data_IF_651114422319
#
_entry.id   IF_651114422319
#
_cell.length_a   1.000
_cell.length_b   1.000
_cell.length_c   1.000
_cell.angle_alpha   90.00
_cell.angle_beta   90.00
_cell.angle_gamma   90.00
#
_symmetry.space_group_name_H-M   'P 1'
#
loop_
_entity.id
_entity.type
_entity.pdbx_description
1 polymer ?
#
# COMPACT_ATOMS: atom_id res chain seq x y z
N UNK A 1 -13.16 2.10 -10.31
CA UNK A 1 -13.28 2.46 -9.26
C UNK A 1 -14.41 2.12 -8.63
N UNK A 2 -15.64 1.83 -9.68
CA UNK A 2 -16.71 0.86 -9.21
C UNK A 2 -16.99 0.04 -8.89
N UNK A 3 -15.96 -1.06 -9.44
CA UNK A 3 -15.28 -2.58 -9.05
C UNK A 3 -14.67 -2.67 -7.76
N UNK A 4 -13.99 -1.37 -7.07
CA UNK A 4 -13.57 -1.87 -5.70
C UNK A 4 -14.62 -1.35 -5.12
N UNK A 5 -14.97 -0.21 -5.29
CA UNK A 5 -16.17 0.07 -4.02
C UNK A 5 -16.97 -1.06 -4.19
N UNK A 6 -17.84 -2.20 -4.64
CA UNK A 6 -18.14 -3.09 -4.92
C UNK A 6 -17.59 -4.05 -4.10
N UNK A 7 -16.38 -4.53 -4.28
CA UNK A 7 -15.51 -5.37 -3.95
C UNK A 7 -15.21 -5.23 -2.22
N UNK A 8 -14.90 -3.50 -1.83
CA UNK A 8 -15.30 -3.56 -0.38
C UNK A 8 -16.30 -3.52 0.50
N UNK A 9 -17.31 -2.84 0.03
CA UNK A 9 -18.73 -3.33 0.12
C UNK A 9 -19.10 -4.73 0.56
N UNK A 10 -18.80 -6.00 -0.34
CA UNK A 10 -18.83 -7.06 0.46
C UNK A 10 -18.30 -7.66 1.61
N UNK A 11 -17.55 -7.11 1.82
CA UNK A 11 -16.00 -7.85 2.59
C UNK A 11 -16.12 -7.48 4.00
N UNK A 12 -16.27 -8.69 4.80
CA UNK A 12 -16.51 -8.53 6.26
C UNK A 12 -15.53 -8.26 6.69
N UNK A 13 -15.49 -7.42 8.04
CA UNK A 13 -13.99 -7.42 8.61
C UNK A 13 -12.82 -8.49 9.43
N UNK A 14 -11.74 -8.21 8.83
CA UNK A 14 -10.40 -9.22 9.15
C UNK A 14 -9.78 -8.51 10.06
N UNK A 15 -9.33 -7.76 10.82
CA UNK A 15 -8.94 -6.77 11.58
C UNK A 15 -9.91 -6.42 12.86
N UNK A 16 -10.03 -7.22 13.91
CA UNK A 16 -11.08 -7.04 14.63
C UNK A 16 -12.43 -6.31 14.20
N UNK A 17 -12.93 -5.28 14.97
CA UNK A 17 -14.21 -4.69 13.96
C UNK A 17 -13.32 -3.53 12.84
N UNK A 18 -12.55 -3.70 12.16
CA UNK A 18 -12.17 -3.35 10.93
C UNK A 18 -12.02 -3.73 9.81
N UNK A 19 -13.00 -3.46 8.53
CA UNK A 19 -12.61 -3.99 7.58
C UNK A 19 -10.64 -3.32 6.72
N UNK A 20 -10.05 -4.23 6.31
CA UNK A 20 -8.42 -3.51 6.09
C UNK A 20 -9.00 -3.80 4.40
N UNK A 21 -8.63 -3.15 3.92
CA UNK A 21 -8.08 -3.11 2.17
C UNK A 21 -6.62 -2.63 2.12
N UNK A 22 -5.93 -3.88 1.67
CA UNK A 22 -5.05 -3.02 1.32
C UNK A 22 -5.27 -2.88 -0.63
N UNK A 23 -3.87 -1.69 -1.22
CA UNK A 23 -3.98 -1.14 -2.27
C UNK A 23 -2.10 -1.17 -2.75
N UNK A 24 -1.76 -2.34 -3.14
CA UNK A 24 -0.59 -3.03 -2.89
C UNK A 24 -0.24 -2.82 -4.78
N UNK A 25 1.35 -2.95 -4.80
CA UNK A 25 1.33 -2.94 -6.33
C UNK A 25 2.85 -1.89 -6.20
N UNK A 26 3.54 -1.89 -7.62
CA UNK A 26 5.00 -1.22 -7.78
C UNK A 26 4.52 0.41 -8.11
N UNK A 27 5.69 1.14 -8.16
CA UNK A 27 5.74 2.51 -7.79
C UNK A 27 5.21 3.20 -8.93
N UNK A 28 4.82 4.42 -8.72
CA UNK A 28 4.35 5.11 -10.12
C UNK A 28 2.93 4.46 -10.55
N UNK A 29 2.48 2.57 -10.07
CA UNK A 29 1.68 1.99 -10.87
C UNK A 29 0.05 3.15 -10.30
N UNK A 30 0.05 4.21 -9.71
CA UNK A 30 -1.20 4.49 -9.34
C UNK A 30 -2.05 4.39 -8.10
N UNK A 31 -1.72 3.81 -7.34
CA UNK A 31 -2.08 3.33 -5.64
C UNK A 31 -2.65 4.44 -5.08
N UNK A 32 -2.29 5.59 -5.00
CA UNK A 32 -2.43 6.16 -3.99
C UNK A 32 -3.72 7.56 -4.15
N UNK A 33 -3.80 7.67 -5.75
CA UNK A 33 -4.85 8.11 -6.66
C UNK A 33 -6.28 6.88 -6.27
N UNK A 34 -6.22 6.00 -6.46
CA UNK A 34 -6.79 5.05 -6.11
C UNK A 34 -7.60 5.51 -4.74
N UNK A 35 -6.49 5.19 -3.97
CA UNK A 35 -6.66 5.05 -2.42
C UNK A 35 -7.18 6.55 -1.87
N UNK A 36 -7.44 7.31 -2.32
CA UNK A 36 -7.81 8.74 -2.04
C UNK A 36 -9.03 8.40 -2.83
N UNK A 37 -9.31 8.33 -4.11
CA UNK A 37 -10.94 8.28 -4.73
C UNK A 37 -12.01 7.21 -3.60
N UNK A 38 -10.82 6.42 -3.56
CA UNK A 38 -12.34 4.94 -2.46
C UNK A 38 -12.42 5.95 -1.33
N UNK A 39 -11.25 6.34 -0.31
CA UNK A 39 -11.60 7.06 0.55
C UNK A 39 -13.04 8.24 0.41
N UNK A 40 -12.84 9.12 -0.56
CA UNK A 40 -13.79 10.10 -0.70
C UNK A 40 -15.14 9.44 -1.10
N UNK A 41 -15.49 8.08 -1.47
CA UNK A 41 -16.62 7.90 -1.86
C UNK A 41 -16.88 6.53 -0.17
N UNK A 42 -16.30 6.27 0.63
CA UNK A 42 -16.55 6.01 1.57
C UNK A 42 -16.22 5.97 3.27
N UNK A 43 -15.64 7.42 2.92
CA UNK A 43 -15.36 7.54 4.32
C UNK A 43 -14.19 7.18 4.79
N UNK A 44 -13.38 6.50 4.20
CA UNK A 44 -12.17 5.37 4.69
C UNK A 44 -10.86 6.33 5.23
N UNK A 45 -10.36 5.46 6.36
CA UNK A 45 -9.30 5.86 7.03
C UNK A 45 -7.90 5.80 5.99
N UNK A 46 -7.31 6.30 5.39
CA UNK A 46 -6.19 6.13 4.22
C UNK A 46 -4.89 5.91 5.34
N UNK A 47 -4.01 5.02 5.37
CA UNK A 47 -2.79 4.71 5.73
C UNK A 47 -1.18 4.64 4.96
N UNK A 48 -0.12 5.46 4.87
CA UNK A 48 0.39 5.07 3.69
C UNK A 48 1.87 4.89 4.01
N UNK A 49 1.65 3.72 3.56
CA UNK A 49 2.82 2.41 4.00
C UNK A 49 4.16 2.86 3.49
N UNK A 50 4.33 3.86 3.35
CA UNK A 50 5.97 4.34 2.90
C UNK A 50 6.18 4.63 4.06
N UNK A 51 4.88 5.58 5.41
CA UNK A 51 5.56 6.24 6.45
C UNK A 51 6.17 5.20 7.45
N UNK A 52 5.84 3.94 6.93
CA UNK A 52 6.42 2.96 7.96
C UNK A 52 7.82 2.18 7.54
N UNK A 53 8.59 3.09 5.97
CA UNK A 53 9.50 2.08 5.51
C UNK A 53 10.82 3.11 6.07
N UNK A 54 11.97 2.48 7.26
CA UNK A 54 12.83 3.32 7.64
C UNK A 54 14.01 3.08 6.38
N UNK A 55 13.61 4.36 5.26
CA UNK A 55 14.76 4.76 4.24
C UNK A 55 14.97 3.89 2.98
N UNK A 56 15.45 4.12 2.12
CA UNK A 56 15.61 3.65 0.90
C UNK A 56 15.78 2.21 0.11
N UNK A 57 16.28 1.36 1.73
CA UNK A 57 16.53 0.26 1.14
C UNK A 57 15.88 -0.80 2.25
N UNK A 58 14.70 -0.39 2.83
CA UNK A 58 14.47 -1.27 4.15
C UNK A 58 13.23 -1.70 3.64
N UNK A 59 12.38 -1.54 2.73
CA UNK A 59 10.93 -2.04 2.03
C UNK A 59 10.78 -3.30 2.94
N UNK A 60 11.29 -4.51 2.69
CA UNK A 60 11.47 -5.75 3.43
C UNK A 60 10.67 -5.30 5.00
N UNK A 61 11.10 -4.50 5.67
CA UNK A 61 11.06 -4.57 7.18
C UNK A 61 9.81 -4.07 7.59
N UNK A 62 9.38 -3.21 6.75
CA UNK A 62 7.67 -2.88 6.85
C UNK A 62 6.86 -3.68 7.01
N UNK A 63 6.51 -4.82 6.23
CA UNK A 63 5.65 -5.61 6.34
C UNK A 63 5.26 -6.18 7.84
N UNK A 64 6.10 -6.91 8.19
CA UNK A 64 6.21 -7.74 9.30
C UNK A 64 5.71 -6.53 10.95
N UNK A 65 6.63 -5.35 10.93
CA UNK A 65 6.88 -4.06 11.91
C UNK A 65 4.66 -3.60 12.05
N UNK A 66 4.44 -3.52 10.88
CA UNK A 66 2.94 -2.86 10.32
C UNK A 66 1.99 -3.91 11.04
N UNK A 67 2.38 -5.45 10.78
CA UNK A 67 1.48 -6.09 10.98
C UNK A 67 1.64 -6.64 13.03
N UNK A 68 2.55 -6.32 13.30
CA UNK A 68 3.06 -6.47 14.99
C UNK A 68 2.15 -4.77 15.34
N UNK A 69 2.81 -3.81 14.68
CA UNK A 69 2.41 -2.54 15.77
C UNK A 69 1.28 -1.24 15.67
N UNK A 70 0.78 -1.83 14.10
CA UNK A 70 -0.18 -1.39 13.95
C UNK A 70 -1.72 -2.48 13.80
N UNK A 71 -1.83 -3.73 12.89
CA UNK A 71 -2.75 -4.13 12.83
C UNK A 71 -3.02 -5.46 13.99
N UNK A 72 -2.15 -5.79 14.71
CA UNK A 72 -1.79 -6.70 15.76
C UNK A 72 -3.23 -5.91 16.96
N UNK A 73 -2.95 -4.25 17.37
CA UNK A 73 -4.28 -3.82 18.62
C UNK A 73 -4.65 -3.97 17.39
N UNK A 74 -4.98 -3.37 16.12
CA UNK A 74 -6.57 -3.13 15.23
C UNK A 74 -7.25 -4.27 15.43
N UNK A 75 -6.78 -5.69 15.41
CA UNK A 75 -7.37 -7.08 15.49
C UNK A 75 -7.62 -7.37 16.86
N UNK A 76 -7.63 -6.17 17.84
CA UNK A 76 -7.72 -6.95 19.45
C UNK A 76 -9.15 -5.48 19.40
N UNK A 77 -9.03 -5.05 18.85
CA UNK A 77 -10.21 -3.87 18.87
C UNK A 77 -9.35 -2.34 19.48
N UNK A 78 -7.91 -2.42 19.92
CA UNK A 78 -7.20 -1.39 20.67
C UNK A 78 -6.73 -0.32 19.66
N UNK A 79 -6.55 0.50 20.33
CA UNK A 79 -5.61 1.87 20.13
C UNK A 79 -4.25 1.41 20.01
N UNK A 80 -3.70 1.11 18.14
CA UNK A 80 -2.12 1.38 17.98
C UNK A 80 -1.91 2.66 17.89
N UNK A 81 -0.51 2.48 18.19
CA UNK A 81 0.57 3.61 17.84
C UNK A 81 1.66 2.95 17.45
N UNK A 82 2.33 2.92 16.11
CA UNK A 82 2.75 2.83 15.26
C UNK A 82 4.12 3.74 15.36
N UNK A 83 5.22 4.08 15.13
CA UNK A 83 6.05 4.49 15.01
C UNK A 83 6.50 5.06 13.39
N UNK A 84 6.29 6.40 13.35
CA UNK A 84 6.50 6.55 11.47
C UNK A 84 8.15 7.20 10.72
N UNK A 85 8.38 6.72 9.71
CA UNK A 85 9.66 7.27 9.61
C UNK A 85 9.89 8.74 9.01
N UNK A 86 10.78 9.35 9.27
CA UNK A 86 10.35 10.88 8.63
C UNK A 86 11.78 10.65 7.64
N UNK A 87 11.23 10.83 6.21
CA UNK A 87 11.87 11.06 5.13
C UNK A 87 12.61 11.91 5.48
N UNK A 88 12.37 13.40 5.72
CA UNK A 88 13.20 14.28 5.85
C UNK A 88 14.63 14.42 6.86
N UNK A 89 13.58 13.59 8.10
CA UNK A 89 14.64 13.49 9.23
C UNK A 89 15.87 12.34 9.38
N UNK A 90 15.55 11.51 8.28
CA UNK A 90 15.99 10.00 8.26
C UNK A 90 15.87 9.04 9.95
N UNK A 91 14.93 9.22 10.47
CA UNK A 91 15.10 9.03 11.66
C UNK A 91 13.10 8.48 12.23
N UNK A 92 13.47 7.68 12.86
CA UNK A 92 11.72 7.28 13.66
C UNK A 92 11.18 8.12 14.54
N UNK A 93 10.27 8.87 13.98
CA UNK A 93 9.18 9.23 15.19
C UNK A 93 8.29 9.03 15.97
N UNK A 94 7.53 9.42 17.25
CA UNK A 94 6.39 9.34 17.27
C UNK A 94 5.31 9.25 16.10
N UNK A 95 4.23 8.15 16.01
CA UNK A 95 3.48 8.20 15.27
C UNK A 95 1.89 8.49 15.68
N UNK A 96 1.08 8.96 15.18
CA UNK A 96 -0.28 9.48 15.68
C UNK A 96 -0.96 7.84 16.25
N UNK A 97 -1.96 8.30 17.10
CA UNK A 97 -2.87 6.95 17.54
C UNK A 97 -3.93 6.97 16.25
N UNK A 98 -3.99 5.15 16.01
CA UNK A 98 -4.87 5.33 14.93
C UNK A 98 -6.09 4.40 15.62
N UNK A 99 -6.89 4.19 15.79
CA UNK A 99 -8.26 4.34 16.11
C UNK A 99 -8.89 3.00 14.88
N UNK A 100 -9.38 1.45 15.80
CA UNK A 100 -10.25 0.99 15.13
C UNK A 100 -11.44 1.50 14.39
N UNK A 101 -11.53 1.33 12.86
CA UNK A 101 -12.44 2.36 11.85
C UNK A 101 -13.09 1.44 10.88
N UNK A 102 -14.23 1.79 10.91
CA UNK A 102 -14.98 0.84 9.95
C UNK A 102 -14.44 0.08 8.70
N UNK A 103 -13.34 0.78 7.60
CA UNK A 103 -12.80 0.99 7.10
C UNK A 103 -11.19 1.57 7.25
N UNK A 104 -10.70 0.69 6.98
CA UNK A 104 -9.04 1.13 6.49
C UNK A 104 -8.03 0.71 5.65
N UNK A 105 -7.76 1.79 4.73
CA UNK A 105 -7.01 1.48 3.88
C UNK A 105 -5.64 1.96 3.44
N UNK A 106 -4.88 0.06 3.64
CA UNK A 106 -3.32 0.58 3.57
C UNK A 106 -2.80 0.81 1.93
N UNK A 107 -2.38 1.72 1.81
CA UNK A 107 -1.73 2.30 0.15
C UNK A 107 0.08 2.08 0.64
N UNK A 108 0.16 2.00 -0.35
CA UNK A 108 1.85 1.14 -1.01
C UNK A 108 2.35 0.40 -1.02
N UNK A 109 3.61 0.28 -1.35
CA UNK A 109 4.52 -1.19 -1.87
C UNK A 109 4.64 -1.80 -0.37
N UNK A 110 4.41 -3.39 -0.83
CA UNK A 110 4.32 -4.39 0.00
C UNK A 110 2.96 -4.30 1.26
N UNK A 111 1.83 -3.37 1.05
CA UNK A 111 0.45 -3.71 1.70
C UNK A 111 -0.07 -5.20 1.60
N UNK A 112 0.15 -5.47 0.71
CA UNK A 112 -0.41 -6.73 0.36
C UNK A 112 0.77 -8.39 1.04
N UNK A 113 1.67 -7.73 1.20
CA UNK A 113 2.66 -8.92 1.70
C UNK A 113 2.20 -9.96 2.78
N UNK A 114 2.96 -11.19 2.69
CA UNK A 114 2.08 -12.07 3.74
C UNK A 114 2.08 -12.04 4.89
N UNK A 115 2.83 -11.26 5.97
CA UNK A 115 2.39 -10.73 7.33
C UNK A 115 1.45 -10.00 7.66
N UNK A 116 0.86 -9.12 6.24
CA UNK A 116 -0.15 -8.21 6.73
C UNK A 116 -1.83 -9.28 6.00
N UNK A 117 -1.91 -10.11 5.32
CA UNK A 117 -2.95 -10.66 5.02
C UNK A 117 -3.95 -11.37 6.15
N UNK A 118 -3.39 -12.02 6.85
CA UNK A 118 -4.55 -12.31 7.98
C UNK A 118 -5.28 -11.58 8.35
N UNK A 119 -4.97 -9.79 8.50
CA UNK A 119 -5.99 -9.00 8.71
C UNK A 119 -6.45 -8.19 7.30
N UNK A 120 -6.23 -9.05 6.02
CA UNK A 120 -6.83 -8.10 5.33
C UNK A 120 -7.82 -8.44 5.03
N UNK A 121 -9.09 -7.89 4.65
CA UNK A 121 -10.23 -7.93 4.09
C UNK A 121 -10.37 -7.99 2.74
N UNK A 122 -9.50 -7.39 1.99
CA UNK A 122 -9.94 -7.44 0.46
C UNK A 122 -8.14 -7.04 0.03
N UNK A 123 -7.72 -7.63 -1.00
CA UNK A 123 -6.22 -6.56 -1.35
C UNK A 123 -6.21 -6.71 -3.35
N UNK A 124 -6.37 -5.39 -3.50
CA UNK A 124 -6.62 -5.04 -4.91
C UNK A 124 -4.94 -4.34 -5.12
N UNK A 125 -4.88 -5.16 -6.37
CA UNK A 125 -3.53 -5.02 -6.86
C UNK A 125 -3.28 -3.86 -8.53
N UNK A 126 -2.25 -2.52 -8.29
CA UNK A 126 -2.03 -1.73 -9.08
C UNK A 126 -1.18 -1.86 -9.53
N UNK A 127 -1.42 -2.08 -11.07
CA UNK A 127 -0.18 -2.03 -12.01
C UNK A 127 -0.17 -0.85 -13.32
N UNK A 128 1.13 -0.95 -13.78
CA UNK A 128 1.41 -0.24 -14.91
C UNK A 128 2.43 -0.60 -15.30
N UNK A 129 3.01 -0.11 -16.72
CA UNK A 129 4.13 -0.78 -17.81
C UNK A 129 5.48 0.15 -16.90
N UNK A 130 6.77 -0.04 -16.78
CA UNK A 130 7.58 0.17 -16.21
C UNK A 130 8.19 1.68 -16.37
N UNK A 131 7.89 2.01 -17.97
CA UNK A 131 8.13 3.26 -18.18
C UNK A 131 6.90 4.24 -18.27
N UNK A 132 6.04 4.27 -17.85
CA UNK A 132 4.84 4.77 -17.28
C UNK A 132 5.13 4.97 -15.75
N UNK A 133 5.51 4.22 -14.94
CA UNK A 133 5.47 4.15 -13.43
C UNK A 133 6.78 4.87 -13.21
N UNK A 134 8.22 4.81 -13.71
CA UNK A 134 9.36 5.88 -13.80
C UNK A 134 8.50 7.31 -13.80
N UNK A 135 8.05 7.48 -14.84
CA UNK A 135 7.91 8.38 -15.54
C UNK A 135 6.92 9.32 -14.66
N UNK A 136 5.75 8.64 -14.34
CA UNK A 136 4.93 9.17 -12.71
C UNK A 136 5.87 9.56 -11.75
N UNK A 137 6.12 8.76 -11.15
CA UNK A 137 7.29 8.25 -9.99
C UNK A 137 8.70 9.84 -9.82
N UNK A 138 9.09 10.39 -11.42
CA UNK A 138 9.89 11.23 -11.07
C UNK A 138 9.06 12.72 -11.04
N UNK A 139 7.97 12.14 -12.18
CA UNK A 139 6.99 13.71 -12.23
C UNK A 139 6.72 14.14 -10.37
N UNK A 140 6.57 13.30 -10.11
CA UNK A 140 6.38 13.64 -8.63
C UNK A 140 7.21 13.77 -7.56
N UNK A 141 7.94 13.36 -7.26
CA UNK A 141 9.33 13.32 -6.28
C UNK A 141 10.12 13.78 -6.70
N UNK A 142 10.92 14.07 -7.78
CA UNK A 142 11.79 14.31 -8.60
C UNK A 142 13.34 14.01 -8.60
N UNK A 143 14.39 15.48 -8.52
CA UNK A 143 15.50 14.35 -7.83
C UNK A 143 15.56 13.51 -6.55
N UNK A 144 14.68 13.91 -5.63
CA UNK A 144 15.05 13.09 -4.24
C UNK A 144 14.70 11.43 -4.45
N UNK A 145 14.11 10.96 -5.80
CA UNK A 145 13.79 9.86 -5.69
C UNK A 145 14.68 9.26 -7.36
N UNK A 146 15.06 10.33 -7.89
CA UNK A 146 15.81 9.45 -9.03
C UNK A 146 16.76 8.95 -8.75
N UNK A 147 17.90 9.06 -7.55
CA UNK A 147 18.80 8.23 -7.60
C UNK A 147 18.56 7.06 -7.05
N UNK A 148 17.16 6.44 -6.26
CA UNK A 148 16.69 5.72 -5.70
C UNK A 148 16.10 4.62 -6.40
N UNK A 149 15.28 4.99 -7.88
CA UNK A 149 14.85 4.18 -8.87
C UNK A 149 14.73 2.85 -8.33
N UNK A 150 16.34 2.51 -9.16
CA UNK A 150 16.66 1.10 -9.27
C UNK A 150 16.73 0.32 -8.10
N UNK A 151 17.38 0.84 -6.72
CA UNK A 151 17.37 0.55 -6.07
C UNK A 151 15.58 0.12 -5.10
N UNK A 152 14.88 1.00 -5.05
CA UNK A 152 13.49 0.57 -4.76
C UNK A 152 12.64 -0.79 -5.60
N UNK A 153 12.87 -0.51 -6.60
CA UNK A 153 12.47 -1.41 -7.70
C UNK A 153 12.75 -2.82 -7.69
N UNK A 154 14.34 -2.50 -7.30
CA UNK A 154 14.98 -4.35 -7.16
C UNK A 154 14.28 -4.52 -5.64
N UNK A 155 14.24 -4.14 -4.65
CA UNK A 155 13.23 -4.38 -3.45
C UNK A 155 11.37 -4.73 -3.61
N UNK A 156 10.72 -4.18 -4.53
CA UNK A 156 9.55 -4.60 -4.71
C UNK A 156 9.49 -6.09 -5.63
N UNK A 157 10.21 -5.96 -6.70
CA UNK A 157 10.34 -7.37 -7.40
C UNK A 157 10.83 -8.58 -6.47
N UNK A 158 11.78 -7.91 -5.25
CA UNK A 158 11.94 -9.32 -4.81
C UNK A 158 11.03 -9.54 -3.69
N UNK A 159 10.69 -8.22 -3.43
CA UNK A 159 9.42 -8.60 -2.08
C UNK A 159 8.06 -9.38 -2.85
N UNK A 160 7.79 -8.46 -3.79
CA UNK A 160 6.16 -9.12 -4.53
C UNK A 160 6.32 -10.75 -4.82
N UNK A 161 7.78 -10.81 -5.32
CA UNK A 161 8.22 -12.36 -5.77
C UNK A 161 8.52 -13.51 -4.66
N UNK A 162 8.86 -12.87 -4.01
CA UNK A 162 9.19 -13.53 -2.41
C UNK A 162 7.65 -14.14 -1.42
N UNK A 163 6.58 -13.07 -2.26
CA UNK A 163 4.82 -12.79 -1.07
C UNK A 163 3.99 -13.54 -2.48
N UNK A 164 4.38 -13.39 -3.51
CA UNK A 164 3.28 -13.73 -4.47
C UNK A 164 2.17 -12.88 -4.28
N UNK A 165 2.19 -11.35 -4.13
CA UNK A 165 1.29 -10.61 -3.85
C UNK A 165 0.31 -10.57 -5.05
N UNK A 166 1.08 -10.51 -6.04
CA UNK A 166 0.14 -9.87 -7.46
C UNK A 166 -0.80 -11.26 -7.38
N UNK A 167 -0.78 -12.42 -7.34
CA UNK A 167 -1.09 -14.14 -7.73
C UNK A 167 -2.62 -13.70 -6.31
N UNK A 168 -2.17 -13.35 -5.12
CA UNK A 168 -2.90 -13.14 -3.88
C UNK A 168 -4.23 -11.95 -4.26
N UNK A 169 -3.71 -10.85 -4.98
CA UNK A 169 -4.74 -10.19 -5.16
C UNK A 169 -6.30 -10.66 -5.70
N UNK A 170 -7.21 -9.80 -4.73
CA UNK A 170 -9.15 -9.97 -5.06
C UNK A 170 -9.10 -9.48 -6.53
N UNK A 171 -8.55 -8.50 -6.65
CA UNK A 171 -8.72 -7.89 -7.75
C UNK A 171 -7.07 -6.73 -8.28
N UNK A 172 -7.07 -6.91 -9.94
CA UNK A 172 -5.98 -6.71 -10.09
C UNK A 172 -6.56 -5.57 -11.14
N UNK A 173 -5.95 -3.90 -11.10
CA UNK A 173 -6.24 -2.72 -11.97
C UNK A 173 -4.96 -2.60 -12.82
N UNK A 174 -4.98 -2.12 -13.79
CA UNK A 174 -4.50 -2.18 -15.11
C UNK A 174 -4.26 -0.50 -15.52
N UNK A 175 -3.19 0.65 -15.30
CA UNK A 175 -3.52 1.81 -15.16
C UNK A 175 -2.91 2.76 -16.30
N UNK A 176 -2.42 1.86 -17.43
CA UNK A 176 -1.96 2.65 -18.25
C UNK A 176 -2.59 2.83 -19.23
N UNK A 177 -2.52 3.52 -20.50
CA UNK A 177 -3.22 3.36 -21.68
C UNK A 177 -3.04 1.63 -22.17
N UNK A 178 -4.32 1.01 -22.85
CA UNK A 178 -3.86 0.17 -24.10
C UNK A 178 -2.88 0.35 -25.27
N UNK A 179 -1.73 0.16 -25.35
CA UNK A 179 -1.10 0.19 -26.07
C UNK A 179 -1.94 -0.07 -27.44
N UNK A 180 -1.89 0.89 -28.26
CA UNK A 180 -3.11 0.95 -29.66
C UNK A 180 -1.95 0.15 -30.23
N UNK A 181 -2.13 -1.65 -30.30
CA UNK A 181 -1.24 -1.89 -31.40
C UNK A 181 -1.97 -1.45 -32.97
N UNK A 182 0.10 -0.50 -33.38
CA UNK A 182 -0.41 0.19 -34.33
C UNK A 182 -0.67 -1.43 -35.54
N UNK A 183 -1.92 -0.79 -36.18
CA UNK A 183 -1.59 -1.60 -38.00
C UNK A 183 -0.70 -0.98 -38.70
#
# INVERSE_FOLDING_TARGET
MDAVVELVRGRLPACGSTTVVAIDGPSGAGKSSLADELARRTDAVVLRTDTFVPGWRRLAQMPPALARDLLGPLARDEVARPRRWSWVRDAWLPGLPVQPAPLLVLDGCGSGSRPLRPFLSALVWVEADVETRKARALARDGETYEPWWDVWAAQERTLFAADGTRGAADLILRTDRPRRSGT
#
